data_IF_493643899880
#
_entry.id   IF_493643899880
#
_cell.length_a   1.000
_cell.length_b   1.000
_cell.length_c   1.000
_cell.angle_alpha   90.00
_cell.angle_beta   90.00
_cell.angle_gamma   90.00
#
_symmetry.space_group_name_H-M   'P 1'
#
loop_
_entity.id
_entity.type
_entity.pdbx_description
1 polymer ?
#
# COMPACT_ATOMS: atom_id res chain seq x y z
N UNK A 1 18.05 -7.50 -18.43
CA UNK A 1 19.24 -7.96 -18.77
C UNK A 1 18.96 -9.04 -19.54
N UNK A 2 20.03 -9.65 -20.63
CA UNK A 2 19.83 -10.29 -21.16
C UNK A 2 20.39 -11.81 -20.83
N UNK A 3 20.84 -12.06 -19.70
CA UNK A 3 21.01 -13.38 -19.06
C UNK A 3 20.21 -13.73 -18.10
N UNK A 4 19.96 -15.07 -18.14
CA UNK A 4 17.99 -15.19 -17.86
C UNK A 4 18.29 -16.17 -16.11
N UNK A 5 19.49 -17.16 -16.13
CA UNK A 5 20.27 -17.36 -14.80
C UNK A 5 20.02 -16.29 -13.80
N UNK A 6 20.99 -15.25 -14.09
CA UNK A 6 21.33 -14.11 -13.27
C UNK A 6 19.98 -13.52 -12.83
N UNK A 7 18.78 -13.16 -14.06
CA UNK A 7 17.62 -12.63 -13.65
C UNK A 7 16.33 -13.52 -12.47
N UNK A 8 16.71 -14.71 -12.69
CA UNK A 8 15.90 -16.08 -11.99
C UNK A 8 17.05 -16.19 -10.64
N UNK A 9 17.95 -15.88 -10.82
CA UNK A 9 18.71 -15.96 -8.80
C UNK A 9 18.00 -14.68 -8.32
N UNK A 10 17.93 -13.24 -9.02
CA UNK A 10 16.98 -12.09 -8.26
C UNK A 10 15.97 -12.44 -8.25
N UNK A 11 14.84 -12.85 -8.75
CA UNK A 11 13.74 -13.39 -8.73
C UNK A 11 13.40 -14.23 -7.56
N UNK A 12 14.18 -15.26 -7.37
CA UNK A 12 14.04 -15.96 -6.02
C UNK A 12 14.55 -15.31 -5.03
N UNK A 13 15.31 -14.35 -4.76
CA UNK A 13 16.22 -13.40 -3.69
C UNK A 13 15.00 -12.39 -3.38
N UNK A 14 14.27 -11.80 -4.82
CA UNK A 14 13.22 -11.10 -3.94
C UNK A 14 11.86 -11.93 -3.90
N UNK A 15 11.89 -12.76 -4.16
CA UNK A 15 10.09 -13.78 -3.99
C UNK A 15 9.66 -13.21 -5.07
N UNK A 16 9.91 -12.93 -6.23
CA UNK A 16 9.00 -12.57 -7.25
C UNK A 16 9.25 -13.64 -8.44
N UNK A 17 8.22 -13.80 -9.16
CA UNK A 17 8.15 -14.12 -10.51
C UNK A 17 9.39 -13.12 -11.41
N UNK A 18 10.35 -13.99 -12.59
CA UNK A 18 10.65 -13.05 -14.11
C UNK A 18 10.21 -12.97 -15.13
N UNK A 19 10.09 -12.32 -15.64
CA UNK A 19 9.13 -12.51 -17.02
C UNK A 19 10.34 -11.93 -18.29
N UNK A 20 10.07 -13.10 -19.65
CA UNK A 20 10.84 -12.57 -20.63
C UNK A 20 10.34 -11.56 -21.57
N UNK A 21 10.85 -10.65 -21.76
CA UNK A 21 10.30 -9.46 -22.29
C UNK A 21 10.41 -9.47 -24.01
N UNK A 22 8.97 -9.45 -24.24
CA UNK A 22 9.23 -9.66 -26.10
C UNK A 22 9.65 -8.61 -26.75
N UNK A 23 10.75 -9.14 -27.74
CA UNK A 23 11.44 -8.01 -28.41
C UNK A 23 10.53 -7.44 -29.84
N UNK A 24 10.76 -6.04 -29.52
CA UNK A 24 10.07 -4.75 -30.64
C UNK A 24 10.67 -4.98 -31.85
N UNK A 25 12.19 -5.30 -31.88
CA UNK A 25 13.28 -5.74 -32.98
C UNK A 25 14.40 -6.61 -32.85
N UNK A 26 13.72 -7.30 -34.25
CA UNK A 26 14.62 -9.04 -34.23
C UNK A 26 15.41 -8.88 -34.09
N UNK A 27 16.40 -7.72 -34.12
CA UNK A 27 17.96 -8.07 -34.42
C UNK A 27 18.52 -7.74 -32.61
N UNK A 28 17.81 -7.41 -31.66
CA UNK A 28 18.02 -7.11 -30.32
C UNK A 28 17.70 -8.35 -29.72
N UNK A 29 18.70 -8.64 -28.77
CA UNK A 29 18.64 -9.87 -27.84
C UNK A 29 17.49 -10.06 -26.85
N UNK A 30 16.52 -11.11 -26.57
CA UNK A 30 15.84 -10.92 -25.28
C UNK A 30 16.05 -10.32 -24.22
N UNK A 31 15.05 -9.71 -23.40
CA UNK A 31 15.51 -9.19 -21.85
C UNK A 31 14.42 -10.07 -21.18
N UNK A 32 15.20 -9.95 -19.84
CA UNK A 32 14.89 -10.48 -18.93
C UNK A 32 14.57 -9.56 -17.57
N UNK A 33 13.16 -9.48 -17.05
CA UNK A 33 13.11 -8.28 -15.83
C UNK A 33 12.54 -9.24 -14.78
N UNK A 34 12.84 -8.50 -13.67
CA UNK A 34 12.05 -8.58 -12.33
C UNK A 34 11.69 -7.37 -12.20
N UNK A 35 9.81 -7.51 -11.63
CA UNK A 35 9.56 -6.23 -11.19
C UNK A 35 8.87 -6.49 -9.47
N UNK A 36 9.91 -5.35 -8.99
CA UNK A 36 8.96 -5.15 -7.50
C UNK A 36 8.49 -3.44 -7.28
N UNK A 37 7.15 -3.78 -6.59
CA UNK A 37 6.88 -2.59 -6.56
C UNK A 37 6.03 -2.08 -5.11
N UNK A 38 5.84 -1.17 -5.09
CA UNK A 38 5.20 -0.52 -3.46
C UNK A 38 6.29 -0.18 -2.61
N UNK A 39 5.99 -0.69 -0.93
CA UNK A 39 6.61 -0.27 0.22
C UNK A 39 7.71 -1.52 -0.04
N UNK A 40 7.78 -2.31 -0.36
CA UNK A 40 9.03 -3.22 -0.40
C UNK A 40 10.09 -2.61 -1.47
N UNK A 41 9.93 -2.43 -2.75
CA UNK A 41 10.59 -1.67 -3.35
C UNK A 41 11.11 -0.47 -2.91
N UNK A 42 10.66 0.35 -2.16
CA UNK A 42 11.30 1.74 -2.07
C UNK A 42 11.92 1.27 -0.27
N UNK A 43 11.48 -0.07 0.24
CA UNK A 43 12.66 -0.58 1.35
C UNK A 43 14.52 -0.98 0.42
N UNK A 44 13.93 -1.71 -0.55
CA UNK A 44 15.10 -1.69 -0.99
C UNK A 44 15.94 -0.91 -1.90
N UNK A 45 15.44 0.09 -2.20
CA UNK A 45 16.29 1.29 -2.64
C UNK A 45 16.86 2.14 -1.79
N UNK A 46 16.01 2.21 -0.40
CA UNK A 46 16.70 2.59 0.62
C UNK A 46 18.07 2.01 1.43
N UNK A 47 17.57 0.59 1.20
CA UNK A 47 19.28 -0.13 1.77
C UNK A 47 20.22 -0.14 0.49
N UNK A 48 19.67 0.11 -0.46
CA UNK A 48 20.97 -0.61 -1.72
C UNK A 48 21.90 1.03 -2.12
N UNK A 49 20.55 2.67 -1.65
CA UNK A 49 21.02 3.91 -1.61
C UNK A 49 22.67 3.91 -1.34
N UNK A 50 23.04 3.74 -0.38
CA UNK A 50 24.50 3.89 0.09
C UNK A 50 25.65 2.92 -0.90
N UNK A 51 25.35 2.29 -1.31
CA UNK A 51 26.00 1.34 -2.30
C UNK A 51 26.38 1.90 -3.29
N UNK A 52 25.18 2.19 -4.21
CA UNK A 52 24.88 2.56 -5.26
C UNK A 52 25.81 4.22 -5.87
N UNK A 53 26.36 4.36 -6.60
CA UNK A 53 26.59 5.63 -7.62
C UNK A 53 26.03 6.48 -7.83
N UNK A 54 26.29 7.75 -7.50
CA UNK A 54 25.95 9.27 -7.75
C UNK A 54 24.73 9.20 -8.16
N UNK A 55 24.83 8.52 -9.67
CA UNK A 55 23.55 8.44 -10.91
C UNK A 55 22.74 7.84 -10.61
N UNK A 56 22.61 6.74 -9.95
CA UNK A 56 21.92 5.49 -9.46
C UNK A 56 21.23 6.13 -7.99
N UNK A 57 21.98 6.89 -7.17
CA UNK A 57 21.46 7.39 -5.92
C UNK A 57 20.46 8.71 -6.12
N UNK A 58 20.48 9.67 -7.07
CA UNK A 58 19.73 10.36 -7.93
C UNK A 58 18.72 10.57 -8.40
N UNK A 59 18.35 9.24 -8.66
CA UNK A 59 17.42 8.30 -9.24
C UNK A 59 16.57 7.74 -8.27
N UNK A 60 16.66 7.16 -7.37
CA UNK A 60 16.19 6.63 -6.19
C UNK A 60 15.88 7.31 -5.15
N UNK A 61 16.11 8.80 -5.08
CA UNK A 61 16.04 10.03 -4.60
C UNK A 61 14.64 10.56 -5.42
N UNK A 62 14.97 10.70 -6.07
CA UNK A 62 13.56 11.17 -7.56
C UNK A 62 12.49 10.19 -6.95
N UNK A 63 12.62 8.88 -7.01
CA UNK A 63 12.00 7.71 -6.54
C UNK A 63 11.37 7.50 -5.88
N UNK A 64 11.93 7.77 -4.53
CA UNK A 64 11.32 8.22 -3.01
C UNK A 64 10.88 9.26 -3.20
N UNK A 65 11.10 10.46 -3.38
CA UNK A 65 10.56 11.47 -3.20
C UNK A 65 9.15 12.07 -3.47
N UNK A 66 9.05 11.36 -4.76
CA UNK A 66 7.72 10.69 -5.84
C UNK A 66 6.47 9.91 -4.86
N UNK A 67 7.24 9.61 -4.19
CA UNK A 67 6.01 7.83 -3.74
C UNK A 67 5.47 8.16 -2.40
N UNK A 68 4.42 8.06 -2.70
CA UNK A 68 3.39 8.38 -1.70
C UNK A 68 2.81 7.09 -1.35
N UNK A 69 2.89 6.58 -0.38
CA UNK A 69 1.57 5.67 0.06
C UNK A 69 0.34 6.08 -0.22
N UNK A 70 -0.78 5.35 -0.92
CA UNK A 70 -1.80 5.64 -0.79
C UNK A 70 -2.33 5.39 0.84
N UNK A 71 -2.63 6.51 1.10
CA UNK A 71 -3.09 6.33 2.69
C UNK A 71 -4.56 5.61 2.60
N UNK A 72 -4.83 4.40 2.24
CA UNK A 72 -6.13 3.80 2.25
C UNK A 72 -7.02 3.69 3.48
N UNK A 73 -6.84 4.68 4.55
CA UNK A 73 -7.86 4.71 5.56
C UNK A 73 -8.32 5.60 5.83
N UNK A 74 -10.18 4.96 6.39
CA UNK A 74 -11.10 6.10 6.68
C UNK A 74 -11.65 6.52 4.85
N UNK A 75 -12.16 7.85 4.42
CA UNK A 75 -12.38 8.39 3.61
C UNK A 75 -11.92 8.15 2.35
N UNK A 76 -10.28 7.87 2.45
CA UNK A 76 -9.61 7.90 1.45
C UNK A 76 -9.46 6.28 1.13
N UNK A 77 -10.55 5.83 1.35
CA UNK A 77 -10.33 3.93 1.04
C UNK A 77 -11.65 3.97 -0.05
N UNK A 78 -11.68 3.83 -1.33
CA UNK A 78 -13.06 3.45 -1.74
C UNK A 78 -13.51 2.42 -1.43
N UNK A 79 -13.08 1.44 -0.50
CA UNK A 79 -14.51 0.80 0.14
C UNK A 79 -14.81 1.20 1.25
N UNK A 80 -14.14 2.20 2.23
CA UNK A 80 -15.00 2.66 2.83
C UNK A 80 -16.49 3.26 2.66
N UNK A 81 -17.49 2.10 3.56
CA UNK A 81 -19.11 2.82 3.85
C UNK A 81 -19.08 3.72 4.52
N UNK A 82 -18.10 4.16 5.43
CA UNK A 82 -18.52 5.54 6.77
C UNK A 82 -17.45 7.01 5.86
N UNK A 83 -18.31 7.73 6.29
CA UNK A 83 -17.59 8.83 6.11
C UNK A 83 -17.31 9.59 7.68
N UNK A 84 -16.20 9.96 7.87
CA UNK A 84 -15.86 11.09 8.63
C UNK A 84 -16.77 11.52 9.61
N UNK A 85 -17.65 12.46 8.95
CA UNK A 85 -18.77 13.06 9.68
C UNK A 85 -20.08 11.49 10.06
N UNK A 86 -20.10 10.66 9.62
CA UNK A 86 -20.90 9.70 10.06
C UNK A 86 -19.87 9.06 11.35
N UNK A 87 -18.56 8.68 11.03
CA UNK A 87 -18.09 8.39 12.55
C UNK A 87 -17.71 9.44 13.48
N UNK A 88 -18.11 10.02 13.43
CA UNK A 88 -18.22 11.90 14.82
C UNK A 88 -19.56 11.23 15.28
N UNK A 89 -20.93 11.14 14.45
CA UNK A 89 -22.33 10.63 14.32
C UNK A 89 -21.90 9.49 15.50
N UNK A 90 -21.22 8.07 15.09
CA UNK A 90 -21.90 7.16 15.49
C UNK A 90 -20.91 7.20 17.17
N UNK A 91 -19.49 8.06 16.77
CA UNK A 91 -18.78 8.17 18.32
C UNK A 91 -19.94 9.44 19.45
N UNK A 92 -20.54 10.01 19.23
CA UNK A 92 -21.41 10.53 19.92
C UNK A 92 -22.41 9.91 20.10
N UNK A 93 -23.26 8.75 19.12
CA UNK A 93 -24.30 8.25 19.56
C UNK A 93 -23.99 6.83 20.66
N UNK A 94 -22.68 6.37 20.68
CA UNK A 94 -22.35 5.82 21.53
C UNK A 94 -21.81 6.41 22.78
N UNK A 95 -21.11 7.33 22.60
CA UNK A 95 -21.52 8.18 24.08
C UNK A 95 -22.72 8.63 24.64
N UNK A 96 -23.63 8.51 23.94
CA UNK A 96 -25.15 8.04 24.68
C UNK A 96 -25.29 7.13 24.85
N UNK A 97 -24.88 5.99 24.80
CA UNK A 97 -24.75 4.74 25.75
C UNK A 97 -25.94 4.06 24.28
N UNK A 98 -25.41 4.29 23.19
CA UNK A 98 -27.34 3.37 22.25
C UNK A 98 -26.02 2.21 22.29
N UNK A 99 -26.85 0.98 21.91
CA UNK A 99 -26.24 -0.31 21.83
C UNK A 99 -25.60 -0.24 19.51
N UNK A 100 -24.45 -0.46 19.94
CA UNK A 100 -23.70 -0.50 18.82
C UNK A 100 -24.30 -1.28 17.47
N UNK A 101 -24.88 -2.74 18.17
CA UNK A 101 -25.73 -3.25 16.96
C UNK A 101 -27.21 -2.99 16.02
N UNK A 102 -27.40 -1.49 17.09
CA UNK A 102 -28.50 -0.78 16.66
C UNK A 102 -28.49 0.52 15.40
N UNK A 103 -27.10 0.71 16.48
CA UNK A 103 -25.93 2.29 15.30
C UNK A 103 -25.47 1.31 14.39
N UNK A 104 -25.00 0.04 13.99
CA UNK A 104 -24.57 -0.54 13.08
C UNK A 104 -25.98 -1.34 12.01
N UNK A 105 -27.01 -1.51 12.47
CA UNK A 105 -28.00 -1.25 11.30
C UNK A 105 -28.71 -0.09 10.83
N UNK A 106 -28.64 0.85 11.44
CA UNK A 106 -28.45 2.30 10.43
C UNK A 106 -27.35 2.54 9.44
N UNK A 107 -26.24 2.28 9.19
CA UNK A 107 -25.42 2.53 8.77
C UNK A 107 -25.04 1.05 7.69
N UNK A 108 -25.91 0.01 7.86
CA UNK A 108 -25.44 -1.27 6.90
C UNK A 108 -24.08 -1.64 7.24
N UNK A 109 -23.46 -1.54 8.08
CA UNK A 109 -22.45 -1.87 8.49
C UNK A 109 -22.24 -2.98 9.60
N UNK A 110 -21.28 -3.84 10.00
CA UNK A 110 -20.74 -4.51 11.07
C UNK A 110 -21.17 -4.37 12.36
N UNK A 111 -21.63 -4.72 12.97
CA UNK A 111 -21.48 -4.24 14.40
C UNK A 111 -20.04 -4.10 15.07
N UNK A 112 -18.76 -5.37 14.40
CA UNK A 112 -17.70 -4.94 14.82
C UNK A 112 -17.03 -3.66 13.96
N UNK A 113 -17.92 -3.44 13.17
CA UNK A 113 -16.88 -1.97 12.79
C UNK A 113 -17.28 -1.29 13.58
N UNK A 114 -18.46 -0.84 14.27
CA UNK A 114 -18.90 -0.06 15.18
C UNK A 114 -17.97 -0.27 16.46
N UNK A 115 -17.61 -1.34 16.93
CA UNK A 115 -16.76 -1.69 18.33
C UNK A 115 -15.50 -1.54 17.45
N UNK A 116 -14.92 -1.75 16.77
CA UNK A 116 -13.45 -1.18 15.97
C UNK A 116 -13.57 0.14 16.32
N UNK A 117 -14.22 1.03 15.78
CA UNK A 117 -14.34 2.65 15.96
C UNK A 117 -14.29 2.85 17.35
N UNK A 118 -15.49 2.49 18.36
CA UNK A 118 -15.85 2.59 19.83
C UNK A 118 -14.03 2.19 20.20
N UNK A 119 -13.45 1.37 19.92
CA UNK A 119 -12.38 1.00 20.38
C UNK A 119 -10.87 1.62 20.39
N UNK A 120 -11.17 2.80 18.97
CA UNK A 120 -9.96 3.22 18.56
C UNK A 120 -8.94 2.31 17.44
N UNK A 121 -9.80 1.18 16.70
CA UNK A 121 -9.08 0.50 16.12
C UNK A 121 -8.94 0.99 14.75
N UNK A 122 -9.61 1.45 14.70
CA UNK A 122 -10.25 2.18 13.31
C UNK A 122 -10.27 3.69 13.33
N UNK A 123 -10.30 4.49 12.72
CA UNK A 123 -10.45 6.31 12.24
C UNK A 123 -9.71 6.94 13.95
N UNK A 124 -8.75 6.72 14.25
CA UNK A 124 -7.83 7.11 15.84
C UNK A 124 -7.45 8.62 15.08
N UNK A 125 -7.40 9.09 14.04
CA UNK A 125 -7.36 10.53 13.31
C UNK A 125 -8.30 11.43 14.05
N UNK A 126 -9.74 10.73 14.23
CA UNK A 126 -11.08 11.19 14.85
C UNK A 126 -11.19 11.65 16.42
N UNK A 127 -10.16 11.20 17.19
CA UNK A 127 -10.07 10.87 18.43
C UNK A 127 -9.79 12.15 18.87
N UNK A 128 -9.84 12.93 20.13
CA UNK A 128 -9.90 14.32 20.34
C UNK A 128 -9.02 14.06 21.98
#
# INVERSE_FOLDING_TARGET
MTDEDVIARVADLFGVKYHRWQRTNPNHKPSFQVLLRGKRAADYMSRLHPLMGQRRQGQIDRALASFKMPDQRGEKNNQSKLTAQQVIEIKNRLQKGERPSVIAANYEVSHYTIMDIKLGRTWQQLDE
#
